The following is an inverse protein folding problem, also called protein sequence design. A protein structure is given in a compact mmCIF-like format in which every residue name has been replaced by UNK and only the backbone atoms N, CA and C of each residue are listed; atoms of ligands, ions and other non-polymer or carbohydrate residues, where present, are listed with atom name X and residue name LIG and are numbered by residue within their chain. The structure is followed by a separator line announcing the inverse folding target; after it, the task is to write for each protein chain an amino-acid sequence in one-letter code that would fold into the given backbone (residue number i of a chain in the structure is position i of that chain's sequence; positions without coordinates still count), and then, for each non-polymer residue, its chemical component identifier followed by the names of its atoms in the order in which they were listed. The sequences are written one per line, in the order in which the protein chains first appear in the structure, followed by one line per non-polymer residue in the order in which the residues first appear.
data_IF_326879830132
#
_entry.id   IF_326879830132
#
_cell.length_a   1.000
_cell.length_b   1.000
_cell.length_c   1.000
_cell.angle_alpha   90.00
_cell.angle_beta   90.00
_cell.angle_gamma   90.00
#
_symmetry.space_group_name_H-M   'P 1'
#
loop_
_entity.id
_entity.type
_entity.pdbx_description
1 polymer ?
#
# COMPACT_ATOMS: atom_id res chain seq x y z
N UNK A 1 -20.41 18.12 12.64
CA UNK A 1 -19.65 17.31 11.94
C UNK A 1 -18.63 16.45 12.63
N UNK A 2 -18.72 15.34 12.71
CA UNK A 2 -17.31 15.10 13.33
C UNK A 2 -15.81 15.22 12.46
N UNK A 3 -15.07 15.63 12.78
CA UNK A 3 -13.90 15.61 12.55
C UNK A 3 -13.18 13.89 11.51
N UNK A 4 -13.58 14.08 9.90
CA UNK A 4 -12.80 13.26 9.76
C UNK A 4 -11.22 13.14 9.69
N UNK A 5 -10.73 12.44 10.64
CA UNK A 5 -9.59 12.19 10.82
C UNK A 5 -8.92 12.06 8.96
N UNK A 6 -8.66 12.79 8.20
CA UNK A 6 -7.99 13.26 7.14
C UNK A 6 -7.20 12.33 6.38
N UNK A 7 -6.05 11.91 7.32
CA UNK A 7 -5.11 10.87 6.41
C UNK A 7 -4.37 10.34 8.09
N UNK A 8 -3.41 9.09 8.06
CA UNK A 8 -2.99 8.52 9.01
C UNK A 8 -1.93 7.71 8.41
N UNK A 9 -0.53 8.91 8.42
CA UNK A 9 0.93 7.79 8.11
C UNK A 9 0.61 7.08 8.71
N UNK A 10 1.27 5.97 8.90
CA UNK A 10 2.53 4.38 9.06
C UNK A 10 3.62 4.34 8.99
N UNK A 11 4.30 3.20 9.02
CA UNK A 11 5.64 3.38 8.71
C UNK A 11 6.23 1.84 9.36
N UNK A 12 6.11 0.73 8.60
CA UNK A 12 6.42 -0.83 8.87
C UNK A 12 7.83 -1.02 8.31
N UNK A 13 8.68 -0.18 8.97
CA UNK A 13 10.12 -0.21 8.33
C UNK A 13 11.27 -0.20 9.52
N UNK A 14 12.29 -0.57 9.19
CA UNK A 14 13.67 -0.68 9.94
C UNK A 14 13.41 1.28 10.46
N UNK A 15 14.39 0.75 11.60
CA UNK A 15 14.18 2.16 12.15
C UNK A 15 15.21 3.55 11.71
N UNK A 16 15.83 2.78 10.81
CA UNK A 16 17.04 3.72 9.98
C UNK A 16 16.78 4.50 9.07
N UNK A 17 15.05 3.95 8.43
CA UNK A 17 14.11 3.95 7.01
C UNK A 17 13.14 4.84 7.52
N UNK A 18 12.59 5.05 9.01
CA UNK A 18 11.55 6.23 8.82
C UNK A 18 11.91 7.39 9.19
N UNK A 19 11.07 8.64 9.11
CA UNK A 19 11.67 9.99 9.39
C UNK A 19 12.33 10.22 10.41
N UNK A 20 13.14 11.03 11.16
CA UNK A 20 13.85 10.88 12.57
C UNK A 20 13.17 11.26 13.78
N UNK A 21 11.59 12.03 13.30
CA UNK A 21 10.96 12.55 14.51
C UNK A 21 10.05 11.05 14.92
N UNK A 22 9.98 10.31 13.96
CA UNK A 22 8.76 9.11 13.66
C UNK A 22 9.69 8.20 15.46
N UNK A 23 9.00 7.83 16.34
CA UNK A 23 9.32 7.26 17.34
C UNK A 23 8.56 6.00 17.51
N UNK A 24 8.95 5.17 17.78
CA UNK A 24 7.98 3.57 18.25
C UNK A 24 6.99 3.92 19.34
N UNK A 25 7.53 4.75 20.30
CA UNK A 25 6.53 5.62 21.42
C UNK A 25 5.55 6.75 20.87
N UNK A 26 6.00 7.29 19.25
CA UNK A 26 4.77 8.25 18.41
C UNK A 26 3.87 7.17 18.18
N UNK A 27 4.34 5.99 17.56
CA UNK A 27 3.20 4.92 16.76
C UNK A 27 2.44 4.84 17.47
N UNK A 28 2.75 4.07 18.61
CA UNK A 28 2.16 3.71 20.03
C UNK A 28 1.72 4.96 20.68
N UNK A 29 1.56 6.24 20.68
CA UNK A 29 1.07 7.00 21.10
C UNK A 29 -0.30 7.56 20.54
N UNK A 30 0.22 7.17 19.30
CA UNK A 30 -0.59 7.52 17.82
C UNK A 30 -1.61 6.43 18.02
N UNK A 31 -1.73 5.55 18.09
CA UNK A 31 -2.50 4.59 18.41
C UNK A 31 -3.02 4.88 19.60
N UNK A 32 -2.50 5.32 20.77
CA UNK A 32 -3.64 5.13 21.97
C UNK A 32 -4.21 6.45 21.98
N UNK A 33 -3.94 7.46 21.45
CA UNK A 33 -4.28 8.55 20.64
C UNK A 33 -6.38 8.25 20.03
N UNK A 34 -5.61 7.57 18.68
CA UNK A 34 -7.11 7.35 18.02
C UNK A 34 -7.46 6.26 18.64
N UNK A 35 -6.97 5.35 19.72
CA UNK A 35 -8.07 4.89 20.37
C UNK A 35 -8.85 5.40 21.01
N UNK A 36 -8.18 6.71 22.06
CA UNK A 36 -9.03 7.32 23.04
C UNK A 36 -10.07 8.29 22.50
N UNK A 37 -9.81 9.17 21.21
CA UNK A 37 -10.72 9.95 20.93
C UNK A 37 -11.85 8.40 20.12
N UNK A 38 -11.44 7.60 19.58
CA UNK A 38 -12.37 6.50 19.08
C UNK A 38 -13.37 6.31 20.20
N UNK A 39 -13.15 5.75 21.67
CA UNK A 39 -13.70 5.61 22.69
C UNK A 39 -14.33 7.15 23.10
N UNK A 40 -14.18 8.61 22.88
CA UNK A 40 -14.52 9.60 23.13
C UNK A 40 -15.73 9.39 22.44
N UNK A 41 -15.78 9.88 21.08
CA UNK A 41 -16.41 9.85 20.00
C UNK A 41 -17.85 8.54 20.44
N UNK A 42 -17.33 7.62 20.56
CA UNK A 42 -18.22 6.18 20.67
C UNK A 42 -19.32 6.60 21.97
N UNK A 43 -18.87 7.17 23.29
CA UNK A 43 -19.23 7.68 24.04
C UNK A 43 -20.27 8.74 24.08
N UNK A 44 -19.60 9.86 22.87
CA UNK A 44 -20.63 10.80 23.18
C UNK A 44 -21.55 9.82 21.84
N UNK A 45 -21.69 9.47 20.64
CA UNK A 45 -22.29 8.94 20.01
C UNK A 45 -23.53 8.18 20.90
N UNK A 46 -23.22 7.26 21.68
CA UNK A 46 -24.51 6.58 22.80
C UNK A 46 -24.92 7.28 23.74
N UNK A 47 -24.64 8.69 24.07
CA UNK A 47 -25.57 10.00 25.20
C UNK A 47 -26.16 10.84 24.27
N UNK A 48 -25.89 10.74 22.82
CA UNK A 48 -26.93 11.86 21.76
C UNK A 48 -27.94 10.47 21.42
N UNK A 49 -27.66 9.13 21.19
CA UNK A 49 -28.90 8.40 21.26
C UNK A 49 -29.68 7.93 22.26
N UNK A 50 -29.23 8.36 23.43
CA UNK A 50 -30.19 8.32 24.69
C UNK A 50 -31.03 9.68 24.82
N UNK A 51 -30.42 10.50 24.40
CA UNK A 51 -31.20 11.99 24.65
C UNK A 51 -32.43 11.89 23.64
N UNK A 52 -32.17 11.30 22.65
CA UNK A 52 -33.06 11.40 21.62
C UNK A 52 -34.29 10.30 21.64
N UNK A 53 -35.04 10.55 22.81
CA UNK A 53 -35.77 9.79 23.15
C UNK A 53 -37.07 9.45 22.72
N UNK A 54 -37.24 8.30 21.24
CA UNK A 54 -38.46 8.25 21.06
C UNK A 54 -38.45 6.53 20.83
N UNK A 55 -39.59 6.26 21.83
CA UNK A 55 -39.72 4.79 22.31
C UNK A 55 -40.36 4.59 20.75
N UNK A 56 -39.78 3.27 20.33
CA UNK A 56 -40.75 2.64 19.05
C UNK A 56 -41.88 1.82 19.75
N UNK A 57 -42.82 1.73 19.55
CA UNK A 57 -44.25 0.54 19.75
C UNK A 57 -43.70 -0.44 18.61
N UNK A 58 -43.94 -1.59 19.13
CA UNK A 58 -44.26 -2.67 18.62
C UNK A 58 -43.28 -2.95 17.09
N UNK A 59 -42.32 -3.92 17.12
CA UNK A 59 -42.07 -5.34 16.16
C UNK A 59 -41.91 -5.14 14.98
N UNK A 60 -40.75 -5.15 14.82
CA UNK A 60 -39.35 -5.44 13.61
C UNK A 60 -38.15 -5.61 13.96
N UNK A 61 -37.37 -6.52 13.43
CA UNK A 61 -36.17 -7.21 14.08
C UNK A 61 -35.48 -5.80 13.64
N UNK A 62 -34.94 -4.99 13.96
CA UNK A 62 -34.09 -4.01 13.33
C UNK A 62 -32.71 -4.66 13.26
N UNK A 63 -32.04 -4.46 12.51
CA UNK A 63 -30.96 -5.22 11.84
C UNK A 63 -30.26 -3.80 12.06
N UNK A 64 -30.05 -3.40 13.12
CA UNK A 64 -29.13 -2.16 13.70
C UNK A 64 -27.80 -2.66 13.08
N UNK A 65 -27.07 -2.06 12.39
CA UNK A 65 -25.69 -1.71 11.95
C UNK A 65 -25.09 -1.21 13.16
N UNK A 66 -23.89 -1.54 13.48
CA UNK A 66 -23.53 -0.90 14.91
C UNK A 66 -22.96 0.38 13.93
N UNK A 67 -23.26 1.43 14.48
CA UNK A 67 -22.64 2.79 14.72
C UNK A 67 -21.12 3.34 15.07
N UNK A 68 -20.58 2.54 15.42
CA UNK A 68 -19.39 2.78 15.93
C UNK A 68 -18.60 2.66 15.23
N UNK A 69 -18.43 3.03 14.11
CA UNK A 69 -17.19 3.01 13.32
C UNK A 69 -17.01 4.50 12.77
N UNK A 70 -15.61 4.72 13.48
CA UNK A 70 -14.85 6.19 13.05
C UNK A 70 -14.18 5.75 11.66
N UNK A 71 -14.56 6.32 10.56
CA UNK A 71 -14.19 6.34 9.38
C UNK A 71 -13.03 7.26 8.96
N UNK A 72 -11.59 6.87 8.66
CA UNK A 72 -10.88 7.88 8.33
C UNK A 72 -10.70 7.51 7.00
N UNK A 73 -10.47 9.04 6.22
CA UNK A 73 -10.35 9.04 4.80
C UNK A 73 -9.71 8.38 4.36
N UNK A 74 -8.15 8.59 4.63
CA UNK A 74 -6.80 7.92 4.06
C UNK A 74 -6.08 7.15 5.35
N UNK A 75 -5.38 5.87 4.98
CA UNK A 75 -4.97 5.68 5.65
C UNK A 75 -3.37 5.35 4.81
N UNK A 76 -2.26 5.52 5.13
CA UNK A 76 -0.70 5.48 4.04
C UNK A 76 0.07 4.69 5.00
N UNK A 77 0.63 3.64 4.43
CA UNK A 77 1.59 3.11 5.17
C UNK A 77 2.84 2.85 4.15
N UNK A 78 3.66 3.04 5.18
CA UNK A 78 5.08 3.18 4.02
C UNK A 78 5.71 1.74 5.08
N UNK A 79 5.98 0.50 4.27
CA UNK A 79 6.62 -0.47 4.74
C UNK A 79 7.27 -1.66 3.89
N UNK A 80 8.31 -2.10 4.03
CA UNK A 80 9.19 -2.96 4.13
C UNK A 80 8.67 -4.34 3.74
N UNK A 81 9.36 -4.81 2.62
CA UNK A 81 8.59 -5.94 1.90
C UNK A 81 8.56 -7.52 3.17
N UNK A 82 9.30 -7.31 3.83
CA UNK A 82 9.77 -8.40 5.19
C UNK A 82 8.40 -8.45 5.90
N UNK A 83 8.26 -7.05 6.54
CA UNK A 83 7.49 -6.57 7.79
C UNK A 83 5.79 -7.06 7.53
N UNK A 84 5.69 -6.62 5.57
CA UNK A 84 4.46 -7.38 5.14
C UNK A 84 3.98 -8.32 5.18
N UNK A 85 5.19 -9.47 4.77
CA UNK A 85 4.99 -10.65 4.55
C UNK A 85 5.33 -11.53 6.22
N UNK A 86 5.40 -10.65 7.15
CA UNK A 86 5.29 -10.99 8.42
C UNK A 86 3.76 -10.90 9.18
N UNK A 87 2.83 -10.17 8.05
CA UNK A 87 1.58 -9.68 8.69
C UNK A 87 1.44 -8.46 9.47
N UNK A 88 2.49 -7.69 9.30
CA UNK A 88 2.35 -6.49 10.63
C UNK A 88 1.25 -5.54 9.60
N UNK A 89 1.09 -5.50 8.44
CA UNK A 89 -0.29 -4.94 7.59
C UNK A 89 -1.61 -5.25 8.27
N UNK A 90 -1.32 -6.85 8.59
CA UNK A 90 -2.37 -7.69 9.04
C UNK A 90 -3.19 -7.14 10.16
N UNK A 91 -1.59 -7.10 11.06
CA UNK A 91 -2.05 -6.54 12.10
C UNK A 91 -2.48 -5.31 12.80
N UNK A 92 -2.16 -4.12 11.66
CA UNK A 92 -2.38 -3.07 11.53
C UNK A 92 -3.91 -2.78 11.46
N UNK A 93 -4.50 -3.21 10.27
CA UNK A 93 -5.54 -3.22 9.74
C UNK A 93 -6.68 -3.62 10.70
N UNK A 94 -6.26 -4.59 12.04
CA UNK A 94 -7.20 -5.13 12.61
C UNK A 94 -7.00 -4.52 14.11
N UNK A 95 -6.25 -3.39 13.72
CA UNK A 95 -6.90 -2.40 15.16
C UNK A 95 -8.08 -2.24 14.90
N UNK A 96 -8.90 -1.52 16.87
CA UNK A 96 -9.79 -1.65 16.76
C UNK A 96 -10.46 -0.29 15.92
N UNK A 97 -11.28 0.50 15.31
CA UNK A 97 -11.54 1.87 14.81
C UNK A 97 -10.33 2.51 13.65
N UNK A 98 -9.18 1.78 13.29
CA UNK A 98 -8.80 1.94 12.45
C UNK A 98 -9.59 1.37 11.13
N UNK A 99 -10.52 2.16 10.59
CA UNK A 99 -11.59 2.07 8.74
C UNK A 99 -11.30 3.24 8.38
N UNK A 100 -10.23 2.73 7.19
CA UNK A 100 -9.95 3.92 6.03
C UNK A 100 -10.75 3.07 5.07
N UNK A 101 -11.17 4.94 4.40
CA UNK A 101 -11.97 3.79 3.14
C UNK A 101 -10.80 3.95 2.10
N UNK A 102 -9.74 4.63 1.79
CA UNK A 102 -8.51 4.51 1.31
C UNK A 102 -7.36 3.98 1.91
N UNK A 103 -6.96 2.75 1.45
CA UNK A 103 -5.92 2.05 2.00
C UNK A 103 -4.62 2.64 0.95
N UNK A 104 -3.44 3.42 1.27
CA UNK A 104 -2.03 3.66 0.17
C UNK A 104 -1.04 2.66 0.66
N UNK A 105 -0.60 1.85 0.17
CA UNK A 105 0.73 1.12 0.64
C UNK A 105 1.82 1.35 -0.09
N UNK A 106 2.65 2.31 0.17
CA UNK A 106 4.16 2.18 -0.52
C UNK A 106 5.19 1.58 -0.59
N UNK A 107 5.81 1.08 -1.17
CA UNK A 107 7.30 0.10 -1.15
C UNK A 107 7.92 1.20 -1.60
N UNK A 108 9.11 1.96 -0.95
CA UNK A 108 10.07 2.72 -2.04
C UNK A 108 11.13 1.44 -2.14
N UNK A 109 12.41 2.31 -3.00
CA UNK A 109 13.22 1.49 -3.91
C UNK A 109 14.12 0.75 -2.42
N UNK A 110 14.31 1.26 -1.35
CA UNK A 110 14.75 0.90 -0.29
C UNK A 110 14.55 0.05 0.00
N UNK A 111 13.03 -0.56 0.24
CA UNK A 111 11.95 -1.17 0.70
C UNK A 111 11.87 -2.41 0.09
N UNK A 112 12.72 -2.19 -1.01
CA UNK A 112 12.35 -3.81 -2.02
C UNK A 112 13.20 -5.26 -1.14
N UNK A 113 13.27 -6.04 -1.60
CA UNK A 113 14.41 -7.41 -1.69
C UNK A 113 15.58 -6.89 -1.92
N UNK A 114 16.81 -6.99 -1.25
CA UNK A 114 18.09 -7.35 -1.53
C UNK A 114 18.43 -5.79 -3.04
N UNK A 115 17.73 -4.67 -2.41
CA UNK A 115 17.86 -3.57 -3.69
C UNK A 115 19.10 -3.31 -3.16
N UNK A 116 19.94 -3.15 -2.33
CA UNK A 116 21.59 -3.21 -1.90
C UNK A 116 22.26 -3.42 -2.96
N UNK A 117 21.90 -4.95 -3.20
CA UNK A 117 22.92 -5.56 -4.55
C UNK A 117 22.26 -5.52 -6.05
N UNK A 118 21.25 -4.67 -6.37
CA UNK A 118 20.85 -4.24 -7.93
C UNK A 118 20.07 -5.92 -8.07
N UNK A 119 19.35 -6.55 -7.34
CA UNK A 119 18.21 -7.21 -7.30
C UNK A 119 17.24 -7.23 -8.26
N UNK A 120 16.73 -8.31 -9.37
CA UNK A 120 15.41 -7.66 -9.87
C UNK A 120 14.27 -7.54 -8.98
N UNK A 121 13.59 -6.63 -9.49
CA UNK A 121 12.31 -6.34 -8.56
C UNK A 121 11.49 -7.55 -8.74
N UNK A 122 11.00 -7.93 -7.52
CA UNK A 122 10.02 -9.46 -6.94
C UNK A 122 9.24 -9.22 -5.95
N UNK A 123 7.77 -9.65 -5.98
CA UNK A 123 7.01 -9.29 -4.87
C UNK A 123 6.40 -11.02 -4.81
N UNK A 124 6.09 -11.26 -3.45
CA UNK A 124 5.53 -12.36 -2.93
C UNK A 124 4.64 -12.03 -2.00
N UNK A 125 3.36 -12.38 -2.48
CA UNK A 125 2.32 -11.63 -1.90
C UNK A 125 0.81 -12.68 -1.33
N UNK A 126 1.70 -13.72 -0.51
CA UNK A 126 0.92 -14.46 -0.45
C UNK A 126 0.32 -14.12 1.43
N UNK A 127 0.67 -12.80 1.31
CA UNK A 127 -0.27 -11.68 2.75
C UNK A 127 -1.97 -11.31 2.31
N UNK A 128 -1.42 -11.22 0.79
CA UNK A 128 -3.01 -10.41 0.26
C UNK A 128 -3.71 -11.19 0.19
N UNK A 129 -4.21 -12.41 0.88
CA UNK A 129 -5.54 -12.85 1.52
C UNK A 129 -6.04 -12.43 2.75
N UNK A 130 -4.63 -12.31 3.79
CA UNK A 130 -5.05 -12.16 5.17
C UNK A 130 -5.56 -10.19 5.34
N UNK A 131 -4.45 -9.76 4.78
CA UNK A 131 -4.94 -8.16 4.40
C UNK A 131 -5.88 -8.31 3.88
N UNK A 132 -6.70 -8.65 2.66
CA UNK A 132 -8.06 -8.54 2.35
C UNK A 132 -8.99 -8.58 3.38
N UNK A 133 -8.60 -9.93 4.36
CA UNK A 133 -10.25 -10.33 5.35
C UNK A 133 -9.69 -9.24 6.86
N UNK A 134 -8.30 -8.64 6.59
CA UNK A 134 -8.61 -7.67 7.45
C UNK A 134 -8.68 -5.91 7.15
N UNK A 135 -9.34 -5.95 5.63
CA UNK A 135 -10.06 -4.48 4.91
C UNK A 135 -11.63 -4.57 6.17
N UNK A 136 -11.78 -3.45 6.51
CA UNK A 136 -13.16 -3.12 6.91
C UNK A 136 -14.40 -2.62 5.81
N UNK A 137 -15.20 -3.12 6.25
CA UNK A 137 -16.59 -2.06 5.88
C UNK A 137 -16.42 -0.85 4.90
N UNK A 138 -15.81 -0.27 5.90
CA UNK A 138 -15.78 1.11 5.07
C UNK A 138 -14.37 1.49 3.55
N UNK A 139 -13.74 0.54 3.46
CA UNK A 139 -12.64 0.53 2.69
C UNK A 139 -13.25 0.23 1.13
N UNK A 140 -12.68 1.57 0.23
CA UNK A 140 -13.58 1.28 -1.42
C UNK A 140 -12.52 1.45 -1.94
N UNK A 141 -11.11 1.59 -1.66
CA UNK A 141 -9.81 1.62 -3.11
C UNK A 141 -9.02 1.04 -1.80
N UNK A 142 -7.54 0.13 -2.37
CA UNK A 142 -6.77 -0.29 -2.19
C UNK A 142 -5.42 0.55 -3.32
N UNK A 143 -4.41 0.94 -2.91
CA UNK A 143 -3.32 1.80 -4.22
C UNK A 143 -2.16 1.24 -3.45
N UNK A 144 -1.53 0.20 -4.43
CA UNK A 144 0.00 0.05 -4.03
C UNK A 144 0.88 0.78 -4.68
N UNK A 145 1.30 1.51 -4.27
CA UNK A 145 2.59 2.40 -4.53
C UNK A 145 3.72 1.76 -4.69
N UNK A 146 4.48 1.36 -5.70
CA UNK A 146 5.93 0.79 -6.48
C UNK A 146 6.87 1.37 -6.61
N UNK A 147 7.51 2.04 -6.49
CA UNK A 147 8.76 3.06 -6.22
C UNK A 147 9.85 2.59 -6.81
N UNK A 148 10.80 2.90 -7.59
CA UNK A 148 11.96 2.49 -7.76
C UNK A 148 13.30 3.52 -8.65
N UNK A 149 14.37 2.90 -8.85
CA UNK A 149 15.32 3.73 -9.93
C UNK A 149 14.66 3.98 -11.09
N UNK A 150 14.63 5.46 -11.85
CA UNK A 150 14.20 5.17 -13.15
C UNK A 150 14.98 4.24 -14.00
N UNK A 151 16.06 4.03 -14.14
CA UNK A 151 16.86 2.58 -15.18
C UNK A 151 15.79 1.44 -15.17
N UNK A 152 15.34 1.45 -13.75
CA UNK A 152 14.80 -0.17 -13.85
C UNK A 152 13.22 -0.35 -13.82
N UNK A 153 13.15 1.03 -14.58
CA UNK A 153 11.52 1.06 -14.85
C UNK A 153 10.58 0.25 -15.65
N UNK A 154 11.48 -0.26 -17.03
CA UNK A 154 10.67 -1.62 -17.46
C UNK A 154 10.80 -2.85 -16.48
N UNK A 155 11.67 -3.08 -15.57
CA UNK A 155 10.95 -4.14 -14.44
C UNK A 155 9.95 -3.56 -13.70
N UNK A 156 9.81 -2.16 -13.80
CA UNK A 156 8.31 -1.78 -12.49
C UNK A 156 7.48 -1.58 -13.19
N UNK A 157 7.36 -1.70 -14.82
CA UNK A 157 6.34 -1.91 -15.15
C UNK A 157 5.82 -2.74 -15.93
N UNK A 158 6.51 -3.92 -15.64
CA UNK A 158 5.97 -5.26 -15.81
C UNK A 158 5.87 -5.81 -14.57
N UNK A 159 6.21 -5.68 -13.01
CA UNK A 159 5.47 -5.88 -11.80
C UNK A 159 4.04 -5.24 -11.61
N UNK A 160 4.11 -4.02 -11.95
CA UNK A 160 2.81 -3.22 -12.04
C UNK A 160 1.67 -3.85 -12.93
N UNK A 161 1.94 -4.13 -14.13
CA UNK A 161 0.98 -4.54 -15.10
C UNK A 161 0.77 -6.51 -14.26
N UNK A 162 1.68 -7.38 -14.06
CA UNK A 162 1.63 -8.17 -13.34
C UNK A 162 0.04 -8.31 -11.80
N UNK A 163 0.77 -7.57 -11.09
CA UNK A 163 -0.44 -6.99 -10.17
C UNK A 163 -1.74 -6.66 -10.17
N UNK A 164 -1.56 -5.48 -11.36
CA UNK A 164 -2.68 -5.01 -11.61
C UNK A 164 -4.13 -6.07 -12.43
N UNK A 165 -3.18 -7.04 -13.09
CA UNK A 165 -3.92 -8.29 -13.41
C UNK A 165 -4.14 -9.42 -13.15
N UNK A 166 -3.18 -9.95 -11.75
CA UNK A 166 -3.26 -10.91 -11.03
C UNK A 166 -4.11 -10.99 -9.69
N UNK A 167 -3.83 -9.68 -8.65
CA UNK A 167 -4.19 -9.42 -7.26
C UNK A 167 -5.32 -8.61 -7.61
N UNK A 168 -6.43 -8.74 -6.57
CA UNK A 168 -7.34 -8.28 -5.50
C UNK A 168 -7.64 -8.71 -4.31
N UNK A 169 -8.18 -7.73 -3.83
CA UNK A 169 -8.63 -7.87 -1.89
C UNK A 169 -9.83 -8.25 -1.85
N UNK A 170 -10.44 -9.58 -1.52
CA UNK A 170 -11.20 -9.82 -0.88
C UNK A 170 -11.75 -9.54 0.49
N UNK A 171 -12.39 -8.94 0.84
CA UNK A 171 -12.80 -8.20 1.91
C UNK A 171 -13.47 -9.32 2.69
N UNK A 172 -13.80 -9.24 4.22
CA UNK A 172 -14.39 -10.41 5.41
C UNK A 172 -15.83 -10.00 4.43
N UNK A 173 -16.60 -9.45 4.35
CA UNK A 173 -17.80 -9.68 3.51
C UNK A 173 -18.37 -9.51 2.37
N UNK A 174 -17.23 -10.39 1.77
CA UNK A 174 -17.46 -11.12 0.81
C UNK A 174 -17.37 -9.75 -0.97
N UNK A 175 -17.00 -8.82 -0.26
CA UNK A 175 -16.70 -7.62 -1.10
C UNK A 175 -15.39 -7.43 -2.00
N UNK A 176 -15.07 -7.24 -3.36
CA UNK A 176 -13.98 -7.57 -3.47
C UNK A 176 -13.65 -6.30 -4.44
N UNK A 177 -12.20 -5.84 -4.55
CA UNK A 177 -11.49 -3.95 -4.87
C UNK A 177 -10.58 -5.43 -5.63
N UNK A 178 -11.11 -4.54 -7.37
CA UNK A 178 -9.83 -4.97 -8.24
C UNK A 178 -9.29 -4.28 -9.33
N UNK A 179 -8.09 -4.68 -9.28
CA UNK A 179 -7.26 -3.86 -9.98
C UNK A 179 -7.63 -3.53 -11.51
N UNK A 180 -7.48 -2.77 -11.97
CA UNK A 180 -7.91 -2.50 -13.36
C UNK A 180 -6.36 -2.97 -14.65
N UNK A 181 -7.11 -3.79 -15.47
CA UNK A 181 -6.37 -4.32 -16.04
C UNK A 181 -6.16 -3.86 -17.39
N UNK A 182 -6.97 -2.61 -17.53
CA UNK A 182 -6.64 -1.80 -18.98
C UNK A 182 -5.09 -0.54 -18.97
N UNK A 183 -4.66 -1.03 -17.61
CA UNK A 183 -3.40 -0.17 -17.35
C UNK A 183 -3.77 1.32 -17.67
N UNK A 184 -5.05 2.01 -18.03
CA UNK A 184 -5.15 3.39 -18.36
C UNK A 184 -5.51 4.20 -16.55
N UNK A 185 -4.88 2.91 -15.73
CA UNK A 185 -5.65 3.75 -14.34
C UNK A 185 -4.30 4.04 -13.54
N UNK A 186 -3.10 3.29 -13.94
CA UNK A 186 -1.94 3.58 -13.51
C UNK A 186 -1.07 4.83 -13.32
N UNK A 187 -0.76 5.43 -12.53
CA UNK A 187 -0.37 7.03 -12.14
C UNK A 187 0.84 6.52 -12.11
N UNK A 188 2.07 7.08 -13.24
CA UNK A 188 3.16 7.24 -13.10
C UNK A 188 3.63 8.50 -12.78
N UNK A 189 4.75 8.38 -11.63
CA UNK A 189 5.29 9.67 -11.04
C UNK A 189 6.39 10.12 -11.32
N UNK A 190 7.76 11.07 -10.99
CA UNK A 190 8.98 10.45 -10.97
C UNK A 190 9.49 12.07 -9.83
N UNK A 191 10.57 11.37 -9.52
CA UNK A 191 11.15 12.55 -8.75
C UNK A 191 12.65 12.45 -8.10
N UNK A 192 13.39 13.50 -7.89
CA UNK A 192 15.03 13.40 -8.21
C UNK A 192 15.05 13.44 -6.29
N UNK A 193 16.04 12.63 -5.94
CA UNK A 193 16.85 12.47 -4.49
C UNK A 193 18.02 12.66 -4.65
N UNK A 194 18.56 12.96 -3.58
CA UNK A 194 19.83 12.88 -2.89
C UNK A 194 20.42 11.30 -3.24
N UNK A 195 21.75 11.14 -3.78
CA UNK A 195 22.16 9.63 -3.57
C UNK A 195 22.96 9.42 -2.50
N UNK A 196 22.56 10.35 -1.43
CA UNK A 196 23.57 9.87 -0.32
C UNK A 196 22.29 9.50 0.92
N UNK A 197 22.71 8.22 1.50
CA UNK A 197 21.76 7.85 2.40
C UNK A 197 22.30 7.16 3.69
N UNK A 198 22.28 7.48 5.04
CA UNK A 198 22.55 6.92 6.10
C UNK A 198 24.16 6.79 5.95
N UNK A 199 24.63 8.14 5.45
CA UNK A 199 25.82 8.25 5.66
C UNK A 199 27.16 7.51 4.18
N UNK A 200 25.97 6.54 3.67
CA UNK A 200 26.88 6.69 2.44
C UNK A 200 26.42 6.81 1.24
N UNK A 201 27.20 6.80 -0.29
CA UNK A 201 26.56 7.33 -1.14
C UNK A 201 26.56 5.96 -2.28
N UNK A 202 25.74 5.76 -2.76
CA UNK A 202 25.00 5.33 -3.80
C UNK A 202 25.48 5.35 -5.34
N UNK A 203 26.61 5.14 -5.82
CA UNK A 203 26.94 5.99 -7.04
C UNK A 203 26.90 5.09 -8.07
N UNK A 204 26.36 3.94 -8.09
CA UNK A 204 25.83 3.09 -8.77
C UNK A 204 23.94 3.31 -9.54
N UNK A 205 23.61 4.37 -8.82
CA UNK A 205 22.66 4.31 -8.69
C UNK A 205 22.20 6.56 -9.52
N UNK A 206 23.70 6.61 -9.67
CA UNK A 206 23.30 8.47 -9.65
C UNK A 206 23.14 8.17 -11.28
N UNK A 207 21.91 9.12 -11.96
CA UNK A 207 22.02 10.01 -12.89
C UNK A 207 22.90 10.95 -13.80
N UNK A 208 22.77 11.76 -12.54
CA UNK A 208 24.20 12.78 -12.36
C UNK A 208 24.43 12.86 -11.03
N UNK A 209 25.80 13.84 -10.88
CA UNK A 209 26.12 13.21 -9.63
C UNK A 209 25.87 13.90 -8.41
N UNK A 210 25.75 12.58 -7.43
CA UNK A 210 24.69 13.52 -6.10
C UNK A 210 23.35 13.30 -6.28
N UNK A 211 23.05 12.90 -7.46
CA UNK A 211 21.32 12.73 -7.58
C UNK A 211 20.77 11.85 -8.01
N UNK A 212 19.57 10.70 -7.69
CA UNK A 212 19.29 10.05 -8.23
C UNK A 212 17.82 10.17 -8.51
N UNK A 213 17.59 9.78 -9.68
CA UNK A 213 16.23 9.81 -10.45
C UNK A 213 15.03 8.44 -9.92
N UNK A 214 13.87 8.90 -9.67
CA UNK A 214 13.12 7.59 -9.16
C UNK A 214 11.68 7.77 -10.02
N UNK A 215 11.43 6.60 -10.13
CA UNK A 215 10.05 6.73 -10.62
C UNK A 215 9.05 5.66 -9.81
N UNK A 216 7.43 6.07 -9.95
CA UNK A 216 6.77 5.52 -8.90
C UNK A 216 5.31 5.20 -9.74
N UNK A 217 4.77 4.07 -9.83
CA UNK A 217 3.60 3.55 -10.17
C UNK A 217 2.94 3.12 -8.81
N UNK A 218 1.89 3.93 -9.21
CA UNK A 218 0.46 3.74 -8.26
C UNK A 218 -0.21 2.46 -9.03
N UNK A 219 -0.79 1.13 -8.50
CA UNK A 219 -1.46 0.26 -8.84
C UNK A 219 -2.82 0.28 -7.78
N UNK A 220 -3.95 0.87 -8.39
CA UNK A 220 -5.39 1.08 -7.51
C UNK A 220 -6.03 -0.15 -7.94
N UNK A 221 -6.17 -0.61 -6.51
CA UNK A 221 -7.64 -2.00 -6.25
C UNK A 221 -9.50 -0.93 -6.15
N UNK A 222 -9.97 -1.05 -6.73
CA UNK A 222 -11.37 -0.91 -6.60
C UNK A 222 -12.31 -1.66 -6.69
N UNK A 223 -13.79 -1.05 -6.14
CA UNK A 223 -14.51 -1.89 -6.63
C UNK A 223 -14.93 -1.48 -7.47
N UNK A 224 -16.03 -2.75 -8.34
CA UNK A 224 -16.19 -3.10 -9.61
C UNK A 224 -16.90 -1.56 -10.51
N UNK A 225 -18.24 -1.27 -9.94
CA UNK A 225 -18.66 0.04 -10.66
C UNK A 225 -17.67 1.08 -10.39
N UNK A 226 -16.91 1.18 -9.81
CA UNK A 226 -15.49 2.48 -9.76
C UNK A 226 -14.40 2.16 -10.75
N UNK A 227 -14.22 0.80 -11.00
CA UNK A 227 -13.72 0.64 -12.10
C UNK A 227 -14.46 0.97 -13.29
N UNK A 228 -15.42 0.53 -13.71
CA UNK A 228 -16.16 0.59 -14.98
C UNK A 228 -16.76 1.71 -15.17
N UNK A 229 -16.41 2.61 -14.32
CA UNK A 229 -17.00 4.18 -14.09
C UNK A 229 -16.04 5.06 -14.93
N UNK A 230 -14.90 4.56 -14.69
CA UNK A 230 -13.78 5.02 -15.20
C UNK A 230 -13.24 4.59 -16.36
N UNK A 231 -13.95 3.69 -17.18
CA UNK A 231 -13.56 3.52 -18.19
C UNK A 231 -12.65 2.02 -18.20
N UNK A 232 -12.12 1.60 -17.27
CA UNK A 232 -10.83 0.56 -16.43
C UNK A 232 -11.49 -1.18 -16.69
N UNK A 233 -10.79 -1.95 -16.90
CA UNK A 233 -11.62 -3.24 -17.05
C UNK A 233 -10.74 -4.09 -16.04
N UNK A 234 -11.70 -5.21 -15.78
CA UNK A 234 -11.53 -6.11 -14.59
C UNK A 234 -11.52 -7.54 -15.44
N UNK A 235 -10.14 -7.91 -14.83
CA UNK A 235 -10.79 -9.43 -14.92
C UNK A 235 -12.00 -9.92 -14.65
N UNK A 236 -12.56 -11.19 -15.14
CA UNK A 236 -13.65 -11.46 -14.83
C UNK A 236 -13.57 -12.54 -14.34
N UNK A 237 -12.38 -13.37 -14.11
CA UNK A 237 -11.95 -14.51 -13.64
C UNK A 237 -11.99 -14.73 -12.27
N UNK A 238 -12.04 -13.36 -11.20
CA UNK A 238 -11.40 -13.15 -10.04
C UNK A 238 -12.52 -13.12 -8.76
N UNK A 239 -13.80 -13.36 -9.66
CA UNK A 239 -14.92 -13.68 -9.28
C UNK A 239 -14.75 -15.26 -7.91
N UNK A 240 -14.59 -16.32 -8.63
CA UNK A 240 -14.35 -17.52 -8.42
C UNK A 240 -13.35 -18.41 -8.51
N UNK A 241 -12.28 -17.46 -8.17
CA UNK A 241 -10.47 -18.07 -8.20
C UNK A 241 -10.13 -18.16 -6.29
N UNK A 242 -9.74 -19.05 -6.12
CA UNK A 242 -8.45 -18.95 -5.02
C UNK A 242 -7.72 -18.30 -5.19
N UNK A 243 -6.97 -17.95 -4.42
CA UNK A 243 -5.63 -17.66 -4.17
C UNK A 243 -4.65 -18.09 -4.46
N UNK A 244 -3.48 -18.17 -5.82
CA UNK A 244 -3.02 -18.83 -5.87
C UNK A 244 -1.39 -18.58 -5.88
N UNK A 245 -0.22 -19.59 -5.08
CA UNK A 245 0.92 -18.95 -5.28
C UNK A 245 1.21 -18.01 -6.38
N UNK A 246 1.54 -18.59 -7.58
CA UNK A 246 1.90 -18.56 -8.45
C UNK A 246 1.03 -16.79 -9.53
N UNK A 247 0.07 -16.58 -8.82
CA UNK A 247 -0.59 -15.68 -9.50
C UNK A 247 0.17 -14.04 -8.13
N UNK A 248 0.24 -14.70 -7.00
CA UNK A 248 0.79 -13.64 -6.01
C UNK A 248 2.17 -13.56 -6.13
N UNK A 249 2.87 -14.07 -6.77
CA UNK A 249 4.48 -14.03 -7.07
C UNK A 249 4.71 -13.68 -8.34
N UNK A 250 5.92 -12.70 -8.57
CA UNK A 250 6.17 -11.77 -9.10
C UNK A 250 7.53 -11.60 -9.40
N UNK A 251 8.87 -11.89 -10.40
CA UNK A 251 9.81 -11.46 -10.37
C UNK A 251 10.14 -11.16 -12.28
N UNK A 252 10.23 -9.66 -12.11
CA UNK A 252 10.76 -8.55 -13.74
C UNK A 252 11.56 -9.81 -14.29
N UNK A 253 11.64 -9.69 -15.79
CA UNK A 253 12.61 -10.28 -16.19
C UNK A 253 14.00 -9.56 -15.80
N UNK A 254 15.42 -10.19 -15.49
CA UNK A 254 16.53 -10.23 -15.70
C UNK A 254 16.98 -8.88 -16.77
N UNK A 255 17.16 -7.66 -16.45
CA UNK A 255 18.00 -7.22 -17.91
C UNK A 255 19.56 -7.98 -18.43
N UNK A 256 19.07 -8.43 -19.42
CA UNK A 256 20.11 -8.57 -20.14
C UNK A 256 20.73 -7.59 -20.31
N UNK A 257 22.09 -7.37 -19.52
CA UNK A 257 22.77 -6.32 -20.18
C UNK A 257 22.80 -6.36 -21.35
N UNK A 258 22.46 -5.26 -22.61
CA UNK A 258 23.36 -5.03 -23.95
C UNK A 258 24.49 -4.95 -23.54
N UNK A 259 25.67 -5.82 -24.24
CA UNK A 259 26.62 -6.20 -24.39
C UNK A 259 27.23 -4.31 -25.03
N UNK A 260 27.29 -3.35 -24.04
CA UNK A 260 27.89 -2.29 -24.30
C UNK A 260 29.57 -2.81 -24.04
N UNK A 261 30.38 -2.47 -25.22
CA UNK A 261 31.54 -3.05 -24.98
C UNK A 261 32.40 -2.49 -24.20
N UNK A 262 33.02 -3.44 -22.98
CA UNK A 262 33.74 -3.59 -22.08
C UNK A 262 35.16 -3.06 -22.91
N UNK A 263 35.46 -1.50 -23.22
CA UNK A 263 36.62 -1.23 -23.80
C UNK A 263 37.37 -1.36 -22.63
N UNK A 264 38.18 -2.05 -22.35
CA UNK A 264 39.43 -1.90 -21.23
C UNK A 264 40.45 -1.27 -22.07
N UNK A 265 40.67 0.32 -21.26
CA UNK A 265 41.72 1.14 -21.18
C UNK A 265 42.74 0.33 -20.88
N UNK A 266 43.37 -0.22 -22.01
CA UNK A 266 44.89 -0.65 -21.67
C UNK A 266 45.28 0.95 -21.03
N UNK A 267 46.19 0.11 -20.08
CA UNK A 267 47.18 1.19 -19.30
C UNK A 267 48.54 0.57 -19.99
N UNK A 268 48.97 0.71 -20.84
CA UNK A 268 50.18 0.97 -21.29
C UNK A 268 50.74 2.46 -22.10
N UNK A 269 51.96 3.04 -21.28
CA UNK A 269 52.43 4.29 -21.84
C UNK A 269 52.66 5.76 -20.90
N UNK A 270 53.65 5.45 -19.81
CA UNK A 270 54.88 5.67 -20.41
C UNK A 270 55.78 5.73 -18.58
#
# INVERSE_FOLDING_TARGET
MPALLREHTWWLTSFDRHPDDYTYSQAQWKLEMSMMYARWAQKRLQQQGQESGVRPECGEPMTSAPSDMIEIHELRVFAQMYRIEEGELEILLRLPYLHPRRLTLTIRHADWWFWEDDEQLRFEADWLENVGQALSSSTREVVIELETLSRKKAQLDHVAAHIARNWFFRRRDGVVLFGDVSGNSNELSTWRGASSWAGQRWVRDETSPGTIDYCIIAVPFRLRNMVEKRGGEIDSRFHTMPYTPHQMRVTAPGERLAEQGWVACDMEGR
#
